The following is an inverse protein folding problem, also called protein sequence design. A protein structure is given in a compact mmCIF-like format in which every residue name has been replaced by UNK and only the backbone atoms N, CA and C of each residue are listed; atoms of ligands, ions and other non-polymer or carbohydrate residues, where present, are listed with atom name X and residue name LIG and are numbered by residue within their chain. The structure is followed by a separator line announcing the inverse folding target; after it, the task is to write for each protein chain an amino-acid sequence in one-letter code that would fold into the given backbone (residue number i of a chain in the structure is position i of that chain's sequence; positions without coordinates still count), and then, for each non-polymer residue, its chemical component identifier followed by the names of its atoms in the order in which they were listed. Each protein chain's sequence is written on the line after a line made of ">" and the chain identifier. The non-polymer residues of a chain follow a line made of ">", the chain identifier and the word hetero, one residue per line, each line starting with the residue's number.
data_IF_593476371077
#
_entry.id   IF_593476371077
#
_cell.length_a   1.000
_cell.length_b   1.000
_cell.length_c   1.000
_cell.angle_alpha   90.00
_cell.angle_beta   90.00
_cell.angle_gamma   90.00
#
_symmetry.space_group_name_H-M   'P 1'
#
loop_
_entity.id
_entity.type
_entity.pdbx_description
1 polymer ?
#
# COMPACT_ATOMS: atom_id res chain seq x y z
N UNK A 1 -12.27 0.53 14.74
CA UNK A 1 -13.37 0.74 13.82
C UNK A 1 -12.79 0.06 12.46
N UNK A 2 -13.77 -0.65 11.58
CA UNK A 2 -12.92 -1.41 10.82
C UNK A 2 -14.49 -1.06 9.28
N UNK A 3 -13.27 -0.25 7.92
CA UNK A 3 -13.68 -0.09 7.20
C UNK A 3 -13.52 -0.80 5.51
N UNK A 4 -14.30 -0.90 5.10
CA UNK A 4 -14.31 -2.16 3.62
C UNK A 4 -14.25 -1.30 2.68
N UNK A 5 -12.93 -0.87 1.99
CA UNK A 5 -13.34 -0.42 0.46
C UNK A 5 -13.12 -1.19 -1.04
N UNK A 6 -13.06 -2.19 -0.85
CA UNK A 6 -12.82 -3.68 -1.61
C UNK A 6 -14.51 -3.20 -3.24
N UNK A 7 -15.31 -3.13 -2.81
CA UNK A 7 -16.58 -3.19 -2.97
C UNK A 7 -17.28 -1.43 -4.20
N UNK A 8 -16.15 -0.64 -3.38
CA UNK A 8 -16.13 0.63 -4.52
C UNK A 8 -15.23 0.47 -5.80
N UNK A 9 -16.04 1.11 -6.80
CA UNK A 9 -15.38 0.68 -8.02
C UNK A 9 -16.32 1.90 -9.07
N UNK A 10 -15.35 2.63 -9.50
CA UNK A 10 -15.92 3.70 -10.08
C UNK A 10 -15.04 3.72 -11.52
N UNK A 11 -15.99 4.26 -12.70
CA UNK A 11 -15.86 4.19 -14.26
C UNK A 11 -15.29 5.42 -14.27
N UNK A 12 -14.22 5.72 -15.03
CA UNK A 12 -13.61 7.17 -15.48
C UNK A 12 -15.02 7.64 -16.42
N UNK A 13 -15.27 8.95 -15.80
CA UNK A 13 -16.14 9.88 -16.83
C UNK A 13 -15.55 10.55 -17.63
N UNK A 14 -13.77 10.26 -17.96
CA UNK A 14 -13.17 11.53 -18.67
C UNK A 14 -13.22 10.82 -20.07
N UNK A 15 -13.08 9.56 -20.18
CA UNK A 15 -12.51 8.42 -21.20
C UNK A 15 -13.16 7.03 -20.91
N UNK A 16 -13.35 6.40 -21.91
CA UNK A 16 -14.14 5.05 -21.91
C UNK A 16 -13.29 3.90 -21.74
N UNK A 17 -12.16 4.31 -22.46
CA UNK A 17 -10.59 3.57 -22.81
C UNK A 17 -9.49 3.87 -21.25
N UNK A 18 -9.78 4.53 -20.05
CA UNK A 18 -8.69 4.83 -19.25
C UNK A 18 -9.43 3.40 -17.93
N UNK A 19 -8.28 2.97 -17.55
CA UNK A 19 -8.96 2.08 -16.39
C UNK A 19 -9.93 2.41 -14.82
N UNK A 20 -11.08 1.61 -14.80
CA UNK A 20 -11.44 1.96 -13.89
C UNK A 20 -10.84 2.41 -12.28
N UNK A 21 -11.40 3.46 -11.37
CA UNK A 21 -10.81 3.73 -10.23
C UNK A 21 -11.20 3.25 -9.26
N UNK A 22 -10.34 2.94 -8.26
CA UNK A 22 -11.34 2.44 -6.70
C UNK A 22 -11.83 2.98 -6.19
N UNK A 23 -11.74 4.56 -6.06
CA UNK A 23 -13.02 5.12 -5.30
C UNK A 23 -12.79 6.36 -6.10
N UNK A 24 -14.17 7.08 -5.93
CA UNK A 24 -14.24 8.52 -6.63
C UNK A 24 -13.67 9.54 -5.76
N UNK A 25 -14.24 10.87 -5.88
CA UNK A 25 -13.70 11.78 -4.47
C UNK A 25 -14.74 11.77 -3.74
N UNK A 26 -16.09 11.54 -4.07
CA UNK A 26 -17.03 11.47 -3.31
C UNK A 26 -17.18 10.46 -2.00
N UNK A 27 -16.75 8.93 -2.63
CA UNK A 27 -16.60 7.71 -1.78
C UNK A 27 -15.66 8.55 -1.14
N UNK A 28 -14.47 9.17 -1.19
CA UNK A 28 -13.51 8.92 0.06
C UNK A 28 -13.55 10.57 0.82
N UNK A 29 -14.68 11.78 0.53
CA UNK A 29 -14.92 12.52 1.53
C UNK A 29 -15.94 11.63 2.43
N UNK A 30 -17.18 10.86 2.01
CA UNK A 30 -17.77 9.85 2.81
C UNK A 30 -17.08 8.92 3.55
N UNK A 31 -15.91 8.35 3.32
CA UNK A 31 -15.04 8.01 3.72
C UNK A 31 -14.55 8.79 4.98
N UNK A 32 -13.92 10.10 4.78
CA UNK A 32 -13.56 11.31 5.64
C UNK A 32 -14.55 11.17 6.64
N UNK A 33 -15.68 11.40 6.45
CA UNK A 33 -16.45 12.01 7.53
C UNK A 33 -16.91 10.50 8.38
N UNK A 34 -16.80 9.48 8.02
CA UNK A 34 -16.70 8.45 9.17
C UNK A 34 -15.54 8.07 10.05
N UNK A 35 -14.15 8.57 9.87
CA UNK A 35 -13.15 8.57 10.38
C UNK A 35 -13.10 9.55 11.01
N UNK A 36 -14.03 10.68 11.35
CA UNK A 36 -13.82 11.74 12.25
C UNK A 36 -13.80 11.67 13.46
N UNK A 37 -12.84 11.53 14.49
CA UNK A 37 -13.31 11.82 15.90
C UNK A 37 -12.86 10.12 16.18
N UNK A 38 -12.45 9.40 15.67
CA UNK A 38 -11.92 7.89 15.93
C UNK A 38 -10.59 8.10 15.98
N UNK A 39 -10.18 7.26 17.27
CA UNK A 39 -8.72 6.86 17.45
C UNK A 39 -7.74 6.45 16.59
N UNK A 40 -8.35 5.21 16.17
CA UNK A 40 -7.49 4.14 15.67
C UNK A 40 -8.95 3.53 14.34
N UNK A 41 -8.11 3.30 13.22
CA UNK A 41 -9.22 2.57 11.85
C UNK A 41 -8.45 1.50 11.46
N UNK A 42 -9.04 0.59 11.06
CA UNK A 42 -8.52 -0.91 9.80
C UNK A 42 -9.38 -0.17 8.50
N UNK A 43 -8.51 0.13 7.56
CA UNK A 43 -9.34 0.36 6.44
C UNK A 43 -8.60 -0.87 5.59
N UNK A 44 -9.44 -1.81 4.90
CA UNK A 44 -9.51 -2.99 3.84
C UNK A 44 -9.53 -2.42 2.65
N UNK A 45 -8.37 -2.36 1.82
CA UNK A 45 -8.12 -1.78 0.34
C UNK A 45 -8.25 -3.05 -0.47
N UNK A 46 -8.59 -2.79 -1.73
CA UNK A 46 -8.53 -3.89 -2.92
C UNK A 46 -6.91 -4.21 -3.25
N UNK A 47 -6.65 -2.80 -3.46
CA UNK A 47 -5.06 -2.69 -3.39
C UNK A 47 -3.91 -1.87 -2.99
N UNK A 48 -2.65 -2.38 -2.48
CA UNK A 48 -1.99 -1.31 -1.40
C UNK A 48 -1.94 0.02 -2.02
N UNK A 49 -2.07 0.78 -0.77
CA UNK A 49 -2.98 2.20 -0.76
C UNK A 49 -0.76 2.83 -0.90
N UNK A 50 -0.20 2.23 -0.59
CA UNK A 50 1.72 2.71 -0.45
C UNK A 50 2.42 1.17 -0.92
N UNK A 51 1.74 1.06 -2.26
CA UNK A 51 3.07 -0.32 -2.86
C UNK A 51 4.10 0.14 -3.60
N UNK A 52 4.96 -0.72 -3.91
CA UNK A 52 6.21 -0.37 -4.58
C UNK A 52 6.15 0.46 -5.75
N UNK A 53 6.96 1.50 -5.15
CA UNK A 53 7.04 2.55 -6.58
C UNK A 53 7.45 2.10 -7.74
N UNK A 54 8.32 1.08 -8.12
CA UNK A 54 8.83 0.75 -9.22
C UNK A 54 7.92 0.03 -9.82
N UNK A 55 7.32 -0.82 -9.23
CA UNK A 55 6.36 -1.46 -10.29
C UNK A 55 4.70 -0.38 -10.51
N UNK A 56 4.70 0.10 -9.94
CA UNK A 56 3.61 1.04 -10.09
C UNK A 56 3.78 2.23 -11.51
N UNK A 57 5.44 2.13 -11.45
CA UNK A 57 6.05 2.99 -12.55
C UNK A 57 5.96 2.21 -13.96
N UNK A 58 6.20 1.23 -13.62
CA UNK A 58 6.21 -0.22 -14.60
C UNK A 58 4.72 -0.23 -15.48
N UNK A 59 3.74 -0.62 -14.64
CA UNK A 59 2.57 -0.49 -15.09
C UNK A 59 2.40 0.68 -15.44
N UNK A 60 2.75 2.00 -15.43
CA UNK A 60 1.97 3.00 -16.27
C UNK A 60 2.72 2.84 -17.13
N UNK A 61 3.24 2.55 -17.54
CA UNK A 61 4.49 2.94 -18.54
C UNK A 61 4.10 1.44 -19.88
N UNK A 62 3.57 0.45 -19.09
CA UNK A 62 2.50 -0.52 -20.10
C UNK A 62 1.25 -0.17 -19.89
N UNK A 63 0.32 0.77 -19.51
CA UNK A 63 -0.62 1.37 -19.80
C UNK A 63 -0.57 2.42 -20.67
N UNK A 64 0.89 3.11 -20.86
CA UNK A 64 0.78 4.32 -22.11
C UNK A 64 1.56 3.53 -23.32
N UNK A 65 2.02 1.99 -22.94
CA UNK A 65 2.05 1.48 -24.39
C UNK A 65 1.14 0.91 -24.86
N UNK A 66 -0.11 1.04 -24.34
CA UNK A 66 -1.37 0.24 -25.09
C UNK A 66 -1.63 -0.86 -24.79
N UNK A 67 -0.95 -1.64 -23.62
CA UNK A 67 -0.97 -2.85 -23.31
C UNK A 67 -2.20 -2.79 -21.64
N UNK A 68 -2.80 -2.00 -21.46
CA UNK A 68 -3.50 -2.38 -20.13
C UNK A 68 -3.99 -3.88 -19.47
N UNK A 69 -4.44 -4.32 -20.23
CA UNK A 69 -5.04 -6.01 -19.96
C UNK A 69 -3.57 -6.73 -19.26
N UNK A 70 -2.46 -6.57 -19.54
CA UNK A 70 -1.41 -7.37 -19.12
C UNK A 70 -1.03 -6.69 -17.40
N UNK A 71 -1.68 -5.57 -17.02
CA UNK A 71 -1.28 -4.83 -16.07
C UNK A 71 -2.50 -4.74 -15.02
N UNK A 72 -3.04 -4.93 -14.09
CA UNK A 72 -3.66 -4.09 -13.09
C UNK A 72 -3.63 -3.01 -12.61
N UNK A 73 -4.50 -2.32 -13.80
CA UNK A 73 -4.29 -0.67 -13.37
C UNK A 73 -5.31 -0.08 -12.41
N UNK A 74 -5.73 -1.20 -11.63
CA UNK A 74 -6.55 -0.58 -10.24
C UNK A 74 -5.35 0.25 -9.39
N UNK A 75 -4.34 0.93 -9.74
CA UNK A 75 -3.81 1.74 -8.81
C UNK A 75 -4.98 3.26 -8.02
N UNK A 76 -4.57 3.11 -6.87
CA UNK A 76 -5.25 4.42 -5.90
C UNK A 76 -4.48 5.97 -6.50
N UNK A 77 -3.24 5.71 -7.25
CA UNK A 77 -2.31 7.09 -7.54
C UNK A 77 -2.98 7.09 -8.63
N UNK A 78 -3.91 6.08 -9.74
CA UNK A 78 -4.06 6.52 -11.25
C UNK A 78 -5.16 7.51 -11.64
N UNK A 79 -5.69 8.19 -10.51
CA UNK A 79 -6.47 9.47 -10.90
C UNK A 79 -6.27 10.43 -9.67
N UNK A 80 -5.73 11.89 -10.54
CA UNK A 80 -5.37 12.70 -9.60
C UNK A 80 -5.90 13.34 -8.50
N UNK A 81 -7.48 13.17 -8.81
CA UNK A 81 -8.51 13.61 -7.66
C UNK A 81 -8.73 12.84 -6.63
N UNK A 82 -8.80 11.24 -6.79
CA UNK A 82 -9.07 10.47 -5.70
C UNK A 82 -7.71 10.13 -5.10
N UNK A 83 -6.74 10.81 -5.51
CA UNK A 83 -4.82 10.44 -5.10
C UNK A 83 -5.01 11.15 -4.08
N UNK A 84 -5.33 12.95 -4.36
CA UNK A 84 -5.60 13.89 -3.51
C UNK A 84 -6.28 13.86 -2.68
N UNK A 85 -7.83 13.18 -2.51
CA UNK A 85 -8.72 12.87 -1.38
C UNK A 85 -7.72 11.72 -0.75
N UNK A 86 -7.56 11.72 -1.40
CA UNK A 86 -6.40 9.67 -0.28
C UNK A 86 -6.06 10.04 0.98
N UNK A 87 -4.81 11.15 -0.14
CA UNK A 87 -3.53 11.73 0.86
C UNK A 87 -4.12 12.59 1.70
N UNK A 88 -4.99 13.30 1.41
CA UNK A 88 -5.73 14.49 2.30
C UNK A 88 -6.44 13.79 3.64
N UNK A 89 -7.21 12.79 3.24
CA UNK A 89 -7.57 11.54 4.96
C UNK A 89 -6.22 11.85 5.80
N UNK A 90 -4.77 11.55 5.63
CA UNK A 90 -3.88 11.09 6.66
C UNK A 90 -3.37 12.81 6.62
N UNK A 91 -3.54 13.75 5.80
CA UNK A 91 -3.03 15.57 6.52
C UNK A 91 -4.08 15.39 7.90
N UNK A 92 -5.19 15.43 7.55
CA UNK A 92 -6.38 16.44 8.25
C UNK A 92 -6.26 15.59 9.77
N UNK A 93 -6.08 17.06 10.15
CA UNK A 93 -6.07 17.52 12.13
C UNK A 93 -7.37 16.39 12.81
N UNK A 94 -8.56 15.91 12.18
CA UNK A 94 -9.20 15.23 12.94
C UNK A 94 -9.96 14.08 12.14
N UNK A 95 -8.69 13.54 11.64
CA UNK A 95 -8.78 11.78 11.39
C UNK A 95 -7.99 11.05 12.17
N UNK A 96 -7.96 10.00 12.24
CA UNK A 96 -7.29 9.00 13.23
C UNK A 96 -5.66 9.24 13.48
N UNK A 97 -5.61 8.98 14.64
CA UNK A 97 -3.79 8.88 15.02
C UNK A 97 -3.23 7.90 14.26
N UNK A 98 -3.77 6.69 14.23
CA UNK A 98 -3.43 4.94 13.64
C UNK A 98 -4.53 4.94 12.60
N UNK A 99 -4.06 4.42 11.47
CA UNK A 99 -4.28 4.01 9.83
C UNK A 99 -3.31 2.70 9.96
N UNK A 100 -4.22 1.76 10.04
CA UNK A 100 -4.20 -0.28 9.54
C UNK A 100 -4.55 -0.50 8.07
N UNK A 101 -4.27 -0.09 7.03
CA UNK A 101 -4.33 -0.83 5.31
C UNK A 101 -3.94 -2.22 5.88
N UNK A 102 -4.77 -3.08 5.39
CA UNK A 102 -5.06 -4.13 5.17
C UNK A 102 -5.59 -4.88 3.30
N UNK A 103 -4.56 -4.81 3.03
CA UNK A 103 -4.37 -4.79 1.22
C UNK A 103 -3.69 -6.14 1.11
N UNK A 104 -4.12 -6.63 -0.13
CA UNK A 104 -3.75 -7.76 -0.64
C UNK A 104 -3.17 -7.86 -2.71
N UNK A 105 -3.92 -8.37 -3.30
CA UNK A 105 -3.89 -8.41 -4.82
C UNK A 105 -2.20 -8.73 -5.81
N UNK A 106 -1.01 -7.73 -4.80
CA UNK A 106 0.47 -8.20 -5.02
C UNK A 106 0.62 -9.65 -4.87
N UNK A 107 0.92 -10.40 -5.59
CA UNK A 107 1.30 -11.98 -5.24
C UNK A 107 3.05 -11.81 -4.36
N UNK A 108 2.86 -11.04 -3.44
CA UNK A 108 3.76 -11.00 -2.80
C UNK A 108 4.17 -10.22 -1.28
N UNK A 109 4.04 -11.03 -0.10
CA UNK A 109 3.56 -9.88 1.30
C UNK A 109 4.79 -8.69 1.91
N UNK A 110 4.30 -7.61 1.87
CA UNK A 110 5.19 -6.36 2.54
C UNK A 110 4.73 -5.36 3.84
N UNK A 111 4.99 -4.99 4.57
CA UNK A 111 4.78 -4.02 5.30
C UNK A 111 5.62 -2.43 5.84
N UNK A 112 4.91 -1.71 4.93
CA UNK A 112 5.57 0.02 5.17
C UNK A 112 5.04 0.35 6.26
N UNK A 113 5.49 0.82 7.41
CA UNK A 113 4.91 2.23 8.13
C UNK A 113 5.55 3.73 7.07
N UNK A 114 4.50 4.14 7.58
CA UNK A 114 4.30 5.39 6.99
C UNK A 114 4.30 6.93 7.73
N UNK A 115 4.74 7.75 7.60
CA UNK A 115 4.76 9.05 8.61
C UNK A 115 4.68 9.95 7.45
N UNK A 116 4.52 11.47 7.86
CA UNK A 116 4.52 12.54 7.05
C UNK A 116 5.75 13.33 7.33
N UNK A 117 6.60 13.80 6.45
CA UNK A 117 7.59 14.42 6.76
C UNK A 117 6.98 15.69 7.07
N UNK A 118 8.30 16.67 7.92
CA UNK A 118 7.84 17.70 8.88
C UNK A 118 6.85 17.73 9.93
N UNK A 119 6.08 16.26 9.80
CA UNK A 119 4.98 16.24 11.44
C UNK A 119 5.48 15.31 12.22
N UNK A 120 6.44 15.49 13.27
CA UNK A 120 6.47 14.65 14.43
C UNK A 120 5.27 14.16 14.91
N UNK A 121 4.23 14.54 15.55
CA UNK A 121 2.70 14.19 16.01
C UNK A 121 2.16 14.22 14.88
N UNK A 122 2.61 13.55 13.06
CA UNK A 122 1.64 12.66 12.31
C UNK A 122 1.05 11.56 12.89
N UNK A 123 -0.25 11.45 12.14
CA UNK A 123 -0.76 9.93 12.43
C UNK A 123 0.19 8.94 11.68
N UNK A 124 0.10 7.53 13.03
CA UNK A 124 0.89 6.57 12.49
C UNK A 124 -0.14 5.54 11.24
N UNK A 125 0.44 5.62 9.88
CA UNK A 125 0.19 4.77 9.00
C UNK A 125 0.64 3.78 8.91
N UNK A 126 0.57 2.42 8.84
CA UNK A 126 0.76 0.88 8.38
C UNK A 126 0.06 0.43 7.17
N UNK A 127 1.00 0.13 6.27
CA UNK A 127 0.62 -0.72 5.27
C UNK A 127 0.91 -2.29 5.41
N UNK A 128 0.06 -3.18 5.49
CA UNK A 128 0.03 -4.54 5.59
C UNK A 128 -0.59 -4.96 4.05
N UNK A 129 0.50 -5.70 3.61
CA UNK A 129 0.18 -6.39 2.15
C UNK A 129 0.32 -7.90 2.42
N UNK A 130 -0.56 -8.80 1.85
CA UNK A 130 -0.52 -9.90 2.02
C UNK A 130 -0.52 -10.64 0.81
N UNK A 131 0.55 -11.76 0.64
CA UNK A 131 0.58 -12.51 -0.52
C UNK A 131 -0.90 -13.07 -1.32
N UNK A 132 -1.20 -13.61 -2.24
CA UNK A 132 -2.08 -14.58 -2.51
C UNK A 132 -1.86 -16.12 -2.01
N UNK A 133 -3.32 -16.69 -1.55
CA UNK A 133 -3.04 -18.25 -1.17
C UNK A 133 -2.57 -19.14 -1.97
N UNK A 134 -2.46 -19.07 -3.50
CA UNK A 134 -2.22 -19.90 -4.31
C UNK A 134 -1.12 -19.30 -5.10
N UNK A 135 -0.97 -18.69 -5.59
CA UNK A 135 -0.05 -18.15 -6.29
C UNK A 135 1.18 -16.79 -5.84
N UNK A 136 2.35 -17.12 -6.69
CA UNK A 136 3.74 -15.85 -6.05
C UNK A 136 3.96 -15.25 -7.50
N UNK A 137 4.95 -14.57 -6.67
CA UNK A 137 5.32 -13.63 -8.06
C UNK A 137 6.68 -14.47 -8.84
N UNK A 138 7.05 -14.20 -10.04
CA UNK A 138 8.01 -14.52 -10.23
C UNK A 138 9.73 -14.49 -10.02
N UNK A 139 10.29 -14.95 -9.73
CA UNK A 139 10.93 -14.75 -8.29
C UNK A 139 12.28 -13.65 -8.50
N UNK A 140 12.83 -14.07 -10.08
CA UNK A 140 14.34 -13.57 -10.46
C UNK A 140 13.00 -12.54 -10.52
N UNK A 141 12.10 -12.14 -11.33
CA UNK A 141 11.48 -10.85 -11.77
C UNK A 141 11.09 -9.72 -10.35
N UNK A 142 10.75 -10.26 -9.20
CA UNK A 142 10.56 -9.98 -8.19
C UNK A 142 11.44 -9.19 -7.71
N UNK A 143 13.11 -9.93 -7.32
CA UNK A 143 14.40 -9.58 -7.08
C UNK A 143 15.05 -9.04 -8.03
N UNK A 144 14.75 -8.48 -9.18
CA UNK A 144 15.40 -7.57 -9.90
C UNK A 144 14.18 -6.42 -9.25
N UNK A 145 13.09 -6.40 -9.30
CA UNK A 145 12.10 -4.99 -8.87
C UNK A 145 12.83 -4.90 -7.64
N UNK A 146 13.12 -5.80 -6.91
CA UNK A 146 13.37 -4.83 -5.33
C UNK A 146 14.61 -4.19 -5.39
N UNK A 147 15.17 -4.51 -6.36
CA UNK A 147 16.77 -4.47 -6.35
C UNK A 147 16.96 -2.70 -7.22
N UNK A 148 16.70 -2.86 -8.34
CA UNK A 148 15.81 -2.05 -9.10
C UNK A 148 14.80 -0.96 -7.94
N UNK A 149 13.89 -0.64 -7.54
CA UNK A 149 13.26 -0.18 -6.73
C UNK A 149 13.69 0.34 -5.73
N UNK A 150 15.09 -0.33 -5.05
CA UNK A 150 16.31 -0.04 -4.13
C UNK A 150 17.19 1.25 -4.35
N UNK A 151 17.19 1.42 -5.49
CA UNK A 151 18.21 1.77 -6.73
C UNK A 151 17.34 3.26 -7.19
N UNK A 152 16.38 2.87 -7.41
CA UNK A 152 15.56 4.29 -8.00
C UNK A 152 14.97 4.95 -7.27
N UNK A 153 14.64 4.85 -6.18
CA UNK A 153 13.62 5.07 -5.01
C UNK A 153 14.23 4.93 -3.41
N UNK A 154 16.26 5.15 -3.54
CA UNK A 154 16.41 5.44 -2.29
C UNK A 154 16.29 6.53 -1.68
N UNK A 155 16.27 7.02 -0.09
CA UNK A 155 15.99 7.75 0.53
C UNK A 155 16.19 9.46 -0.29
N UNK A 156 17.51 9.16 -0.97
CA UNK A 156 18.25 10.48 -1.96
C UNK A 156 17.62 10.54 -2.66
N UNK A 157 16.83 9.30 -3.70
CA UNK A 157 16.51 9.73 -4.82
C UNK A 157 15.91 11.22 -5.29
N UNK A 158 16.23 12.00 -6.82
CA UNK A 158 15.05 12.85 -6.94
C UNK A 158 13.53 12.49 -7.57
N UNK A 159 14.21 10.83 -8.33
CA UNK A 159 12.73 9.97 -8.78
C UNK A 159 11.39 10.53 -7.40
N UNK A 160 11.87 10.19 -6.17
CA UNK A 160 10.54 10.67 -5.08
C UNK A 160 9.90 11.59 -5.28
N UNK A 161 10.54 12.96 -5.53
CA UNK A 161 10.06 14.62 -5.94
C UNK A 161 8.77 14.03 -7.24
N UNK A 162 8.77 13.47 -7.82
CA UNK A 162 7.85 13.25 -9.09
C UNK A 162 6.64 12.44 -8.35
N UNK A 163 6.73 11.51 -7.20
CA UNK A 163 5.46 11.10 -6.82
C UNK A 163 4.44 12.01 -6.07
N UNK A 164 3.10 11.43 -6.15
CA UNK A 164 2.12 12.43 -5.05
C UNK A 164 2.82 11.70 -3.76
N UNK A 165 2.93 11.22 -3.63
CA UNK A 165 3.87 10.78 -1.74
C UNK A 165 4.98 11.27 -2.02
N UNK A 166 5.39 12.25 -1.96
CA UNK A 166 6.94 12.74 -2.06
C UNK A 166 6.70 13.74 -0.23
N UNK A 167 5.49 13.77 0.00
CA UNK A 167 5.59 14.45 1.44
C UNK A 167 5.51 13.50 2.35
N UNK A 168 5.53 12.04 2.50
CA UNK A 168 5.28 11.11 3.33
C UNK A 168 6.99 10.07 3.38
N UNK A 169 7.39 10.04 4.21
CA UNK A 169 8.36 9.13 4.52
C UNK A 169 7.88 7.71 4.54
N UNK A 170 7.88 6.85 3.73
CA UNK A 170 7.70 5.42 3.68
C UNK A 170 9.03 4.34 4.19
N UNK A 171 9.11 4.21 4.81
CA UNK A 171 9.65 3.06 5.88
C UNK A 171 9.57 1.14 5.70
N UNK A 172 10.23 0.76 4.68
CA UNK A 172 9.89 -0.48 4.88
C UNK A 172 10.35 -1.74 6.12
N UNK A 173 9.60 -2.52 6.51
CA UNK A 173 9.88 -3.41 7.24
C UNK A 173 10.89 -4.64 7.34
N UNK A 174 11.46 -4.89 7.15
CA UNK A 174 12.27 -6.66 7.01
C UNK A 174 11.99 -7.93 7.09
N UNK A 175 11.59 -9.26 6.45
CA UNK A 175 10.97 -10.61 6.96
C UNK A 175 11.98 -10.78 7.64
N UNK A 176 11.60 -11.46 8.83
CA UNK A 176 12.84 -12.22 9.57
C UNK A 176 13.49 -13.04 9.08
N UNK A 177 13.02 -13.65 7.58
CA UNK A 177 13.43 -14.98 7.12
C UNK A 177 14.32 -14.23 5.90
N UNK A 178 14.26 -12.87 5.46
CA UNK A 178 14.86 -12.70 4.62
C UNK A 178 16.35 -12.28 4.30
N UNK A 179 17.12 -12.26 3.27
CA UNK A 179 18.72 -11.81 3.28
C UNK A 179 18.87 -10.71 3.53
N UNK A 180 20.11 -9.92 3.38
CA UNK A 180 20.12 -8.69 3.34
C UNK A 180 19.95 -7.55 2.52
N UNK A 181 19.00 -7.19 2.97
CA UNK A 181 18.23 -5.94 2.28
C UNK A 181 17.02 -6.29 1.21
N UNK A 182 16.47 -7.64 1.75
CA UNK A 182 14.97 -7.87 0.94
C UNK A 182 14.35 -7.49 1.74
N UNK A 183 13.04 -6.66 1.19
CA UNK A 183 11.95 -6.62 1.87
C UNK A 183 10.59 -6.36 1.63
N UNK A 184 10.59 -7.71 0.68
CA UNK A 184 9.28 -8.28 -0.01
C UNK A 184 9.54 -9.38 0.45
N UNK A 185 8.40 -10.45 0.57
CA UNK A 185 8.22 -11.60 0.74
C UNK A 185 7.75 -11.98 -0.45
N UNK A 186 7.91 -13.56 -1.07
CA UNK A 186 7.60 -13.78 -2.21
C UNK A 186 6.72 -15.34 -1.67
N UNK A 187 6.06 -15.65 -0.83
CA UNK A 187 5.69 -16.60 -0.53
C UNK A 187 4.04 -16.73 -0.36
N UNK A 188 3.26 -17.67 -1.03
CA UNK A 188 2.22 -17.69 -0.67
C UNK A 188 1.67 -18.10 0.70
N UNK A 189 0.59 -17.83 1.33
CA UNK A 189 -0.01 -17.55 2.91
C UNK A 189 -1.01 -16.41 3.02
N UNK A 190 -1.12 -16.65 4.47
CA UNK A 190 -1.64 -15.25 5.09
C UNK A 190 -1.25 -14.69 6.00
N UNK A 191 -1.22 -13.14 5.94
CA UNK A 191 -0.99 -12.07 6.85
C UNK A 191 -1.66 -12.40 8.21
N UNK A 192 -1.55 -12.99 9.22
CA UNK A 192 -1.64 -11.98 10.66
C UNK A 192 -1.68 -11.16 11.56
N UNK A 193 -2.61 -10.39 11.32
CA UNK A 193 -2.21 -9.10 12.16
C UNK A 193 -2.45 -9.25 13.82
N UNK A 194 -1.60 -8.48 14.31
CA UNK A 194 -2.21 -8.77 16.13
C UNK A 194 -2.07 -7.04 16.33
N UNK A 195 -3.68 -6.54 16.93
CA UNK A 195 -3.62 -5.32 17.69
C UNK A 195 -3.64 -5.02 18.93
N UNK A 196 -3.01 -4.21 19.60
CA UNK A 196 -3.94 -3.97 21.17
C UNK A 196 -4.91 -3.55 21.72
N UNK A 197 -5.29 -3.15 22.46
CA UNK A 197 -6.63 -2.39 23.07
C UNK A 197 -7.21 -1.82 22.67
N UNK A 198 -5.69 -0.69 22.52
CA UNK A 198 -6.63 0.79 21.64
C UNK A 198 -6.41 0.70 19.70
N UNK A 199 -6.13 -0.42 19.28
CA UNK A 199 -6.38 -1.06 17.89
C UNK A 199 -5.04 -0.38 17.06
N UNK A 200 -4.37 -0.12 17.91
CA UNK A 200 -3.03 -0.09 17.37
C UNK A 200 -2.19 -1.31 16.73
N UNK A 201 -1.04 -1.75 15.97
CA UNK A 201 -0.58 -2.97 14.99
C UNK A 201 0.43 -2.75 16.40
N UNK A 202 0.46 -4.17 16.75
CA UNK A 202 1.70 -4.52 17.54
C UNK A 202 2.79 -5.64 16.73
N UNK A 203 2.06 -6.85 16.03
CA UNK A 203 2.95 -7.62 15.36
C UNK A 203 1.56 -7.72 13.49
N UNK A 204 3.11 -8.22 12.86
CA UNK A 204 2.22 -8.75 11.75
C UNK A 204 3.37 -9.76 11.46
N UNK A 205 2.77 -11.32 10.26
CA UNK A 205 3.42 -12.34 10.37
C UNK A 205 2.80 -12.95 9.51
N UNK A 206 3.43 -13.46 8.21
CA UNK A 206 2.83 -14.47 7.46
C UNK A 206 3.36 -15.86 7.86
N UNK A 207 1.70 -16.33 7.51
CA UNK A 207 1.57 -17.67 8.02
C UNK A 207 1.83 -18.19 6.04
N UNK A 208 3.14 -18.91 6.23
CA UNK A 208 2.88 -19.55 4.95
C UNK A 208 2.37 -20.99 4.59
N UNK A 209 2.38 -21.63 3.88
CA UNK A 209 1.22 -22.80 3.35
C UNK A 209 1.92 -24.04 3.60
N UNK A 210 3.53 -24.02 4.04
CA UNK A 210 4.59 -24.44 4.47
C UNK A 210 4.29 -24.92 6.18
N UNK A 211 3.73 -24.20 6.61
CA UNK A 211 3.69 -23.87 7.88
C UNK A 211 4.48 -22.90 8.65
N UNK A 212 5.61 -22.18 7.89
CA UNK A 212 6.22 -21.29 8.34
C UNK A 212 5.76 -19.95 8.72
N UNK A 213 6.19 -19.37 9.76
CA UNK A 213 5.79 -18.15 10.42
C UNK A 213 7.16 -17.06 10.49
N UNK A 214 7.13 -15.86 9.33
CA UNK A 214 8.03 -14.97 9.31
C UNK A 214 6.99 -13.66 9.81
N UNK A 215 8.14 -13.19 10.87
CA UNK A 215 7.49 -11.58 11.56
C UNK A 215 8.17 -10.45 10.60
N UNK A 216 7.67 -9.47 10.51
CA UNK A 216 8.27 -7.95 9.54
C UNK A 216 8.55 -7.16 10.92
N UNK A 217 9.89 -6.71 11.08
CA UNK A 217 10.07 -6.20 12.18
C UNK A 217 11.06 -5.12 11.66
N UNK A 218 11.23 -3.73 12.15
CA UNK A 218 11.86 -2.63 12.10
C UNK A 218 13.48 -2.71 12.15
N UNK A 219 14.04 -2.37 11.40
CA UNK A 219 15.60 -2.32 11.11
C UNK A 219 15.80 -1.30 12.38
#
# INVERSE_FOLDING_TARGET
>A
LVLDTRTNRWRSERNEKLPSGLMDWESITDLQQQLKGREAVILVTPAPVFGVKLIEAIQRIFTALGQPLMVDAENWMAHGGSAYALMNLFYHSKTPTCFSLLSGDVHYSFVYKVKLRGQDNGPDIWQFTSSGLKNEFPAKLLDFFDRLNRWLYSPYSPLNWFTKRKDMKVTPLKPSSADHGERLLNKAGVGLLSLNEEGKPVRFQHLGHDGSLTSFDEE
#
